data_IF_404707135209
#
_entry.id   IF_404707135209
#
_cell.length_a   1.000
_cell.length_b   1.000
_cell.length_c   1.000
_cell.angle_alpha   90.00
_cell.angle_beta   90.00
_cell.angle_gamma   90.00
#
_symmetry.space_group_name_H-M   'P 1'
#
loop_
_entity.id
_entity.type
_entity.pdbx_description
1 polymer ?
#
# COMPACT_ATOMS: atom_id res chain seq x y z
N UNK A 1 10.65 41.32 50.07
CA UNK A 1 11.25 40.36 49.88
C UNK A 1 9.65 39.34 49.36
N UNK A 2 9.81 38.81 48.08
CA UNK A 2 8.98 37.40 48.12
C UNK A 2 7.15 37.46 47.66
N UNK A 3 7.50 38.32 46.37
CA UNK A 3 5.82 38.03 45.66
C UNK A 3 6.02 37.23 44.14
N UNK A 4 7.41 37.94 43.59
CA UNK A 4 7.62 37.72 41.82
C UNK A 4 7.56 36.32 41.54
N UNK A 5 8.35 35.66 42.71
CA UNK A 5 9.08 34.07 42.29
C UNK A 5 7.64 33.13 41.85
N UNK A 6 6.19 33.25 42.59
CA UNK A 6 5.78 32.27 42.33
C UNK A 6 4.29 31.88 41.00
N UNK A 7 4.94 33.39 40.12
CA UNK A 7 4.36 33.74 38.90
C UNK A 7 4.81 33.13 37.52
N UNK A 8 6.73 32.48 37.45
CA UNK A 8 7.32 31.85 36.63
C UNK A 8 6.80 30.42 36.70
N UNK A 9 6.64 29.87 37.57
CA UNK A 9 6.45 28.45 37.82
C UNK A 9 4.88 27.53 37.14
N UNK A 10 3.99 28.70 37.44
CA UNK A 10 2.68 28.85 36.61
C UNK A 10 2.77 28.72 34.52
N UNK A 11 3.96 29.52 34.30
CA UNK A 11 3.69 29.46 33.32
C UNK A 11 4.70 28.19 32.17
N UNK A 12 5.26 27.73 33.08
CA UNK A 12 6.15 26.28 32.40
C UNK A 12 5.44 25.21 32.24
N UNK A 13 4.61 25.19 32.74
CA UNK A 13 2.94 23.89 32.52
C UNK A 13 2.53 23.37 31.25
N UNK A 14 2.40 24.99 30.75
CA UNK A 14 1.45 25.02 28.91
C UNK A 14 2.65 24.47 27.98
N UNK A 15 3.54 24.62 28.15
CA UNK A 15 4.64 24.43 27.13
C UNK A 15 4.65 22.70 26.65
N UNK A 16 4.31 21.65 27.78
CA UNK A 16 3.76 20.64 27.42
C UNK A 16 2.49 19.62 27.54
N UNK A 17 2.09 20.55 26.57
CA UNK A 17 0.75 20.13 26.02
C UNK A 17 1.37 19.01 25.31
N UNK A 18 1.19 17.92 25.08
CA UNK A 18 1.80 16.18 24.24
C UNK A 18 0.96 16.62 22.81
N UNK A 19 1.07 18.04 22.20
CA UNK A 19 0.63 18.24 21.13
C UNK A 19 0.06 16.99 20.63
N UNK A 20 -1.23 16.95 20.34
CA UNK A 20 -1.97 15.69 19.87
C UNK A 20 -1.35 14.50 18.50
N UNK A 21 -0.44 14.08 18.95
CA UNK A 21 0.01 12.94 17.79
C UNK A 21 -0.81 12.17 17.39
N UNK A 22 -1.46 12.64 16.52
CA UNK A 22 -2.20 11.82 15.79
C UNK A 22 -1.67 10.58 15.66
N UNK A 23 -2.28 9.71 15.88
CA UNK A 23 -1.95 8.04 16.75
C UNK A 23 -1.12 7.65 15.26
N UNK A 24 -0.54 7.45 15.41
CA UNK A 24 0.90 6.69 14.37
C UNK A 24 0.60 5.23 14.03
N UNK A 25 -0.36 4.91 15.01
CA UNK A 25 0.08 3.40 15.21
C UNK A 25 -0.55 3.09 13.63
N UNK A 26 0.45 1.66 13.58
CA UNK A 26 0.95 1.47 12.07
C UNK A 26 -0.37 0.50 12.53
N UNK A 27 -1.11 0.27 13.19
CA UNK A 27 -2.77 -0.78 13.90
C UNK A 27 -3.68 -0.09 13.26
N UNK A 28 -4.20 0.74 12.61
CA UNK A 28 -5.53 1.25 11.51
C UNK A 28 -5.66 0.55 10.97
N UNK A 29 -4.59 -0.81 10.52
CA UNK A 29 -5.31 -2.32 9.78
C UNK A 29 -6.53 -2.98 10.55
N UNK A 30 -6.58 -2.62 11.49
CA UNK A 30 -7.91 -3.14 12.26
C UNK A 30 -9.37 -2.63 12.31
N UNK A 31 -9.64 -1.19 12.01
CA UNK A 31 -11.03 -0.50 12.22
C UNK A 31 -11.49 -0.88 10.89
N UNK A 32 -11.11 -0.54 9.61
CA UNK A 32 -11.87 -0.57 8.28
C UNK A 32 -10.82 -1.13 7.24
N UNK A 33 -11.94 -2.30 6.62
CA UNK A 33 -11.28 -3.12 5.71
C UNK A 33 -11.80 -2.52 3.78
N UNK A 34 -10.94 -2.13 3.02
CA UNK A 34 -11.25 -1.62 1.56
C UNK A 34 -11.70 -2.81 0.90
N UNK A 35 -13.07 -2.92 0.34
CA UNK A 35 -13.50 -3.83 -0.14
C UNK A 35 -13.45 -3.00 -1.50
N UNK A 36 -13.96 -2.28 -2.19
CA UNK A 36 -13.81 -1.54 -3.26
C UNK A 36 -13.45 -0.33 -4.11
N UNK A 37 -12.82 -0.06 -4.84
CA UNK A 37 -12.49 0.90 -5.33
C UNK A 37 -13.38 0.99 -6.82
N UNK A 38 -13.91 2.21 -7.48
CA UNK A 38 -14.31 2.41 -8.85
C UNK A 38 -14.31 3.53 -9.10
N UNK A 39 -14.14 3.89 -10.51
CA UNK A 39 -14.54 5.27 -11.34
C UNK A 39 -16.16 4.89 -12.08
N UNK A 40 -16.98 5.58 -12.01
CA UNK A 40 -18.44 5.77 -12.05
C UNK A 40 -18.17 6.04 -13.66
N UNK A 41 -17.51 6.65 -14.53
CA UNK A 41 -17.08 6.74 -16.00
C UNK A 41 -16.58 5.90 -16.36
N UNK A 42 -15.66 4.67 -16.28
CA UNK A 42 -15.39 3.96 -16.85
C UNK A 42 -15.54 1.86 -16.82
N UNK A 43 -16.75 2.17 -15.98
CA UNK A 43 -16.94 0.65 -15.22
C UNK A 43 -15.34 -0.14 -15.26
N UNK A 44 -14.98 0.46 -14.11
CA UNK A 44 -13.75 -0.21 -14.01
C UNK A 44 -13.33 0.10 -13.05
N UNK A 45 -12.82 -1.25 -11.82
CA UNK A 45 -13.02 -1.13 -10.47
C UNK A 45 -12.39 -2.24 -9.65
N UNK A 46 -12.02 -2.11 -8.80
CA UNK A 46 -11.01 -3.15 -7.96
C UNK A 46 -11.73 -3.38 -6.61
N UNK A 47 -11.98 -4.79 -6.49
CA UNK A 47 -12.52 -5.61 -5.39
C UNK A 47 -11.30 -5.79 -4.39
N UNK A 48 -11.69 -6.04 -3.55
CA UNK A 48 -10.80 -6.40 -2.18
C UNK A 48 -11.32 -7.53 -0.97
N UNK A 49 -10.41 -8.82 -0.70
CA UNK A 49 -10.89 -9.84 -0.41
C UNK A 49 -10.37 -10.13 0.90
N UNK A 50 -10.63 -10.30 2.38
CA UNK A 50 -9.81 -10.52 3.20
C UNK A 50 -9.97 -11.78 4.07
N UNK A 51 -9.35 -12.75 4.37
CA UNK A 51 -9.78 -13.65 5.29
C UNK A 51 -10.46 -13.56 6.55
N UNK A 52 -10.47 -14.46 7.51
CA UNK A 52 -11.37 -14.69 8.60
C UNK A 52 -9.89 -13.80 9.78
N UNK A 53 -8.59 -13.25 9.14
CA UNK A 53 -7.73 -12.82 10.03
C UNK A 53 -7.78 -11.78 10.07
N UNK A 54 -8.89 -11.10 8.85
CA UNK A 54 -8.40 -9.22 7.99
C UNK A 54 -7.07 -9.57 7.63
N UNK A 55 -6.42 -10.78 6.82
CA UNK A 55 -5.60 -10.40 5.99
C UNK A 55 -6.29 -10.49 4.57
N UNK A 56 -5.07 -9.27 3.66
CA UNK A 56 -6.00 -8.86 2.55
C UNK A 56 -5.41 -10.19 1.96
N UNK A 57 -6.52 -11.00 0.74
CA UNK A 57 -5.78 -12.38 0.18
C UNK A 57 -6.41 -12.41 -0.89
N UNK A 58 -6.82 -11.44 -2.10
CA UNK A 58 -7.02 -11.25 -3.08
C UNK A 58 -7.22 -9.43 -3.45
N UNK A 59 -6.82 -9.37 -4.36
CA UNK A 59 -7.58 -8.13 -5.20
C UNK A 59 -7.40 -8.88 -6.53
N UNK A 60 -8.80 -8.10 -7.16
CA UNK A 60 -9.42 -8.61 -8.52
C UNK A 60 -9.73 -7.06 -9.01
N UNK A 61 -9.45 -6.80 -10.25
CA UNK A 61 -9.92 -6.10 -11.28
C UNK A 61 -10.55 -6.23 -12.42
N UNK A 62 -11.42 -5.24 -12.38
CA UNK A 62 -12.47 -5.64 -13.31
C UNK A 62 -11.90 -5.73 -14.87
N UNK A 63 -11.18 -5.16 -15.69
CA UNK A 63 -10.63 -5.67 -17.08
C UNK A 63 -9.02 -6.42 -16.26
N UNK A 64 -8.54 -7.26 -15.88
CA UNK A 64 -7.29 -7.78 -15.77
C UNK A 64 -6.50 -7.31 -16.79
N UNK A 65 -5.23 -6.45 -16.65
CA UNK A 65 -4.35 -6.81 -17.77
C UNK A 65 -3.11 -6.94 -17.04
N UNK A 66 -1.97 -6.93 -18.03
CA UNK A 66 -0.59 -6.72 -17.16
C UNK A 66 -0.17 -5.05 -16.19
N UNK A 67 -0.74 -4.48 -16.46
CA UNK A 67 -0.60 -3.16 -15.57
C UNK A 67 -1.56 -2.99 -14.42
N UNK A 68 -2.57 -3.71 -14.30
CA UNK A 68 -3.85 -3.92 -13.50
C UNK A 68 -4.03 -5.47 -13.31
N UNK A 69 -3.15 -6.07 -12.81
CA UNK A 69 -3.40 -7.88 -12.75
C UNK A 69 -4.38 -7.68 -11.66
N UNK A 70 -5.02 -9.43 -11.64
CA UNK A 70 -5.42 -9.80 -10.34
C UNK A 70 -4.28 -10.24 -9.23
N UNK A 71 -4.26 -10.07 -8.21
CA UNK A 71 -3.42 -10.21 -7.33
C UNK A 71 -4.09 -11.36 -6.15
N UNK A 72 -3.13 -12.42 -5.65
CA UNK A 72 -3.56 -13.14 -4.82
C UNK A 72 -2.03 -13.23 -3.59
N UNK A 73 -2.40 -12.92 -2.48
CA UNK A 73 -1.60 -13.26 -1.38
C UNK A 73 -1.45 -14.49 -0.77
N UNK A 74 -0.53 -14.99 -0.08
CA UNK A 74 -0.57 -16.10 0.47
C UNK A 74 1.04 -15.80 1.71
N UNK A 75 0.01 -16.04 3.07
CA UNK A 75 0.59 -15.82 4.01
C UNK A 75 1.54 -17.28 4.85
N UNK A 76 2.51 -17.19 5.55
CA UNK A 76 3.45 -17.96 6.12
C UNK A 76 2.30 -18.30 7.69
N UNK A 77 2.82 -18.99 8.22
CA UNK A 77 2.50 -19.71 9.46
C UNK A 77 2.00 -18.67 10.58
N UNK A 78 3.45 -17.49 10.96
CA UNK A 78 3.37 -16.31 11.22
C UNK A 78 2.41 -15.03 10.88
N UNK A 79 1.58 -15.35 9.72
CA UNK A 79 0.68 -14.34 9.56
C UNK A 79 1.87 -13.08 8.56
N UNK A 80 2.96 -13.44 8.20
CA UNK A 80 3.17 -12.75 7.33
C UNK A 80 3.55 -12.81 5.99
N UNK A 81 3.42 -11.67 5.29
CA UNK A 81 2.82 -11.99 3.56
C UNK A 81 3.98 -12.78 3.03
N UNK A 82 3.79 -14.06 2.66
CA UNK A 82 4.99 -14.55 2.25
C UNK A 82 5.51 -14.73 1.21
N UNK A 83 4.78 -14.47 0.06
CA UNK A 83 4.57 -14.32 -1.42
C UNK A 83 2.87 -13.79 -2.12
N UNK A 84 3.41 -13.46 -2.93
CA UNK A 84 1.56 -12.58 -3.95
C UNK A 84 2.41 -13.35 -5.61
N UNK A 85 1.17 -13.03 -6.27
CA UNK A 85 0.87 -13.69 -7.14
C UNK A 85 0.37 -12.48 -8.76
N UNK A 86 0.80 -12.65 -9.61
CA UNK A 86 0.05 -11.94 -10.48
C UNK A 86 -0.32 -13.13 -11.67
N UNK A 87 -2.17 -12.75 -11.48
CA UNK A 87 -2.63 -13.80 -12.13
C UNK A 87 -2.81 -13.54 -13.36
N UNK A 88 -2.87 -14.25 -14.77
CA UNK A 88 -3.09 -14.26 -16.04
C UNK A 88 -4.23 -14.49 -16.74
N UNK A 89 -4.97 -14.85 -15.72
CA UNK A 89 -6.57 -15.59 -15.92
C UNK A 89 -7.56 -14.78 -14.85
N UNK A 90 -8.71 -14.59 -15.79
CA UNK A 90 -9.39 -13.77 -14.93
C UNK A 90 -10.84 -14.31 -14.25
N UNK A 91 -10.38 -15.90 -14.82
CA UNK A 91 -11.57 -16.83 -14.12
C UNK A 91 -11.14 -17.92 -13.53
N UNK A 92 -9.85 -18.30 -13.23
CA UNK A 92 -8.72 -18.81 -12.51
C UNK A 92 -8.01 -18.55 -11.98
N UNK A 93 -8.33 -18.10 -10.56
CA UNK A 93 -7.14 -17.69 -9.62
C UNK A 93 -6.41 -19.29 -9.64
N UNK A 94 -5.22 -19.53 -9.66
CA UNK A 94 -4.42 -21.01 -9.84
C UNK A 94 -3.93 -21.71 -11.25
N UNK A 95 -4.53 -20.85 -12.61
CA UNK A 95 -4.54 -21.98 -14.18
C UNK A 95 -2.90 -20.96 -14.10
N UNK A 96 -2.77 -20.33 -14.26
CA UNK A 96 -1.13 -19.26 -14.58
C UNK A 96 -1.24 -18.12 -13.76
N UNK A 97 0.59 -17.85 -14.29
CA UNK A 97 0.77 -16.32 -13.29
C UNK A 97 1.65 -15.74 -14.53
N UNK A 98 1.59 -14.00 -14.10
CA UNK A 98 2.12 -13.27 -15.07
C UNK A 98 3.25 -13.27 -14.00
N UNK A 99 3.80 -12.81 -12.80
CA UNK A 99 4.43 -13.28 -11.83
C UNK A 99 4.18 -13.30 -10.40
N UNK A 100 5.18 -14.47 -10.12
CA UNK A 100 5.18 -15.23 -8.48
C UNK A 100 6.37 -14.84 -7.97
N UNK A 101 6.00 -14.26 -6.93
CA UNK A 101 6.82 -13.11 -5.51
C UNK A 101 6.85 -14.48 -4.69
N UNK A 102 8.05 -14.15 -4.12
CA UNK A 102 8.52 -14.86 -2.63
C UNK A 102 9.24 -13.61 -2.14
N UNK A 103 8.83 -13.20 -0.56
CA UNK A 103 9.15 -11.97 -0.14
C UNK A 103 9.83 -12.44 1.33
N UNK A 104 11.27 -12.46 1.54
CA UNK A 104 12.25 -12.35 2.89
C UNK A 104 12.02 -11.12 3.43
N UNK A 105 12.39 -11.34 4.61
CA UNK A 105 12.30 -10.25 5.75
C UNK A 105 13.75 -10.34 6.21
N UNK A 106 13.66 -9.13 7.46
CA UNK A 106 14.78 -8.57 8.30
C UNK A 106 14.32 -9.22 9.51
N UNK A 107 15.05 -8.76 10.71
CA UNK A 107 14.71 -8.89 12.28
C UNK A 107 13.55 -8.14 12.59
N UNK A 108 13.23 -6.76 11.75
CA UNK A 108 12.68 -6.16 12.25
C UNK A 108 11.06 -6.48 11.66
N UNK A 109 10.63 -8.04 10.52
CA UNK A 109 10.11 -7.76 10.17
C UNK A 109 9.28 -7.00 9.01
N UNK A 110 10.33 -6.45 8.59
CA UNK A 110 10.35 -5.76 7.10
C UNK A 110 10.86 -6.54 5.72
N UNK A 111 10.10 -6.62 4.97
CA UNK A 111 10.15 -7.39 3.34
C UNK A 111 11.47 -6.35 3.11
N UNK A 112 12.64 -7.13 2.88
CA UNK A 112 13.51 -6.36 2.49
C UNK A 112 14.50 -6.89 1.09
N UNK A 113 13.62 -7.99 0.61
CA UNK A 113 13.90 -8.46 -1.02
C UNK A 113 13.01 -8.99 -1.13
N UNK A 114 12.51 -9.24 -2.38
CA UNK A 114 11.93 -9.91 -3.34
C UNK A 114 12.11 -10.81 -4.42
N UNK A 115 11.98 -11.95 -4.76
CA UNK A 115 12.41 -13.03 -5.47
C UNK A 115 11.04 -13.37 -6.44
N UNK A 116 11.52 -12.97 -7.75
CA UNK A 116 10.07 -13.49 -8.55
C UNK A 116 10.47 -14.24 -9.79
N UNK A 117 9.39 -15.09 -10.42
CA UNK A 117 9.22 -15.82 -11.43
C UNK A 117 8.82 -15.11 -12.90
N UNK A 118 8.83 -15.08 -13.50
CA UNK A 118 7.62 -14.73 -14.39
C UNK A 118 7.29 -15.17 -15.42
N UNK A 119 6.28 -15.47 -16.11
CA UNK A 119 5.53 -16.19 -16.78
C UNK A 119 5.47 -18.07 -16.77
N UNK A 120 4.02 -18.54 -15.98
CA UNK A 120 4.18 -19.77 -15.30
C UNK A 120 3.13 -20.64 -14.83
N UNK A 121 2.77 -21.82 -15.60
CA UNK A 121 1.21 -21.88 -14.94
C UNK A 121 1.57 -22.96 -13.34
N UNK A 122 0.19 -22.98 -12.68
CA UNK A 122 0.39 -22.87 -11.18
C UNK A 122 0.21 -24.61 -10.90
N UNK A 123 0.73 -25.21 -10.86
CA UNK A 123 0.60 -26.72 -10.25
C UNK A 123 0.34 -26.84 -8.58
N UNK A 124 0.03 -28.40 -8.60
CA UNK A 124 -0.50 -28.63 -7.01
C UNK A 124 0.62 -28.37 -5.70
N UNK A 125 1.75 -28.07 -6.00
CA UNK A 125 2.96 -27.89 -5.19
C UNK A 125 3.41 -26.52 -5.01
N UNK A 126 3.15 -25.78 -6.21
CA UNK A 126 3.54 -24.30 -6.51
C UNK A 126 3.78 -23.37 -7.89
N UNK A 127 4.69 -22.84 -8.28
CA UNK A 127 4.82 -22.35 -9.61
C UNK A 127 5.07 -24.28 -10.45
N UNK A 128 4.68 -24.07 -11.42
CA UNK A 128 5.44 -25.45 -12.28
C UNK A 128 6.27 -24.49 -13.73
N UNK A 129 7.55 -24.82 -13.87
CA UNK A 129 8.20 -24.02 -15.05
C UNK A 129 8.59 -24.97 -16.08
N UNK A 130 8.34 -24.78 -17.60
CA UNK A 130 8.26 -25.81 -18.74
C UNK A 130 9.61 -26.19 -18.59
N UNK A 131 9.69 -27.81 -19.00
CA UNK A 131 11.14 -28.19 -19.33
C UNK A 131 11.75 -27.31 -20.27
N UNK A 132 13.12 -27.87 -19.77
CA UNK A 132 14.13 -26.91 -20.70
C UNK A 132 14.73 -25.55 -20.05
N UNK A 133 13.78 -25.04 -19.23
CA UNK A 133 14.08 -23.75 -18.72
C UNK A 133 15.88 -23.88 -17.98
N UNK A 134 16.65 -22.98 -18.68
CA UNK A 134 18.09 -22.37 -17.65
C UNK A 134 17.91 -22.36 -16.34
N UNK A 135 18.93 -23.09 -15.97
CA UNK A 135 19.11 -22.19 -14.21
C UNK A 135 19.24 -20.63 -14.23
N UNK A 136 18.65 -20.28 -13.59
CA UNK A 136 18.33 -19.03 -13.83
C UNK A 136 16.95 -17.86 -14.55
N UNK A 137 16.38 -18.84 -15.30
CA UNK A 137 15.04 -18.28 -16.31
C UNK A 137 14.79 -17.86 -15.44
N UNK A 138 14.06 -15.82 -16.10
CA UNK A 138 13.42 -15.30 -15.16
C UNK A 138 12.93 -15.26 -13.83
N UNK A 139 14.69 -14.91 -13.03
CA UNK A 139 14.14 -14.37 -11.42
C UNK A 139 14.71 -13.10 -11.92
N UNK A 140 13.73 -12.54 -11.31
CA UNK A 140 13.39 -10.93 -10.77
C UNK A 140 14.48 -10.98 -9.50
N UNK A 141 15.07 -9.92 -9.21
CA UNK A 141 15.18 -10.02 -7.48
C UNK A 141 14.73 -8.20 -7.37
N UNK A 142 14.39 -7.83 -6.24
CA UNK A 142 14.29 -6.77 -5.67
C UNK A 142 14.75 -6.74 -4.51
N UNK A 143 14.88 -5.41 -3.95
CA UNK A 143 15.88 -5.16 -2.62
C UNK A 143 14.75 -3.61 -2.35
N UNK A 144 14.75 -3.28 -1.22
CA UNK A 144 14.15 -2.72 -0.58
C UNK A 144 14.71 -2.27 0.63
N UNK A 145 15.02 -1.10 0.78
CA UNK A 145 15.67 0.00 1.94
C UNK A 145 14.25 0.84 2.60
N UNK A 146 14.75 1.07 4.06
CA UNK A 146 13.13 1.47 5.14
C UNK A 146 14.20 2.32 5.74
N UNK A 147 13.73 3.38 6.10
CA UNK A 147 13.96 4.57 6.83
C UNK A 147 13.88 4.34 8.67
N UNK A 148 14.23 4.69 9.35
CA UNK A 148 13.63 4.57 11.29
C UNK A 148 12.52 4.96 11.41
N UNK A 149 11.79 4.81 10.30
CA UNK A 149 9.84 4.97 10.84
C UNK A 149 9.41 4.10 10.34
N UNK A 150 10.12 2.71 9.33
CA UNK A 150 9.71 1.56 9.26
C UNK A 150 8.87 1.98 7.62
N UNK A 151 9.58 3.02 6.75
CA UNK A 151 8.43 3.41 5.69
C UNK A 151 9.73 2.66 4.51
N UNK A 152 9.46 2.54 3.37
CA UNK A 152 10.14 1.94 2.23
C UNK A 152 10.91 3.41 1.62
N UNK A 153 11.82 3.46 1.31
CA UNK A 153 12.46 4.65 0.48
C UNK A 153 13.55 4.27 -0.55
N UNK A 154 13.78 3.33 -1.25
CA UNK A 154 14.28 2.73 -2.08
C UNK A 154 13.73 1.59 -2.26
N UNK A 155 13.66 0.75 -3.68
CA UNK A 155 13.75 -0.65 -4.71
C UNK A 155 15.00 -0.06 -5.41
N UNK A 156 15.50 -1.63 -5.25
CA UNK A 156 17.05 -1.64 -6.55
C UNK A 156 16.87 -2.92 -7.22
N UNK A 157 17.20 -3.31 -7.75
CA UNK A 157 17.04 -4.80 -8.61
C UNK A 157 16.54 -4.33 -10.40
N UNK A 158 15.08 -4.82 -10.64
CA UNK A 158 15.28 -4.48 -12.51
C UNK A 158 14.70 -2.87 -12.51
N UNK A 159 14.31 -2.34 -11.12
CA UNK A 159 14.28 -0.76 -11.03
C UNK A 159 14.86 -0.61 -10.16
N UNK A 160 15.01 0.91 -10.40
CA UNK A 160 15.85 1.65 -9.38
C UNK A 160 15.17 2.75 -8.85
N UNK A 161 14.10 2.47 -7.83
CA UNK A 161 13.63 3.86 -7.63
C UNK A 161 13.78 4.64 -5.92
N UNK A 162 13.84 5.58 -5.42
CA UNK A 162 13.85 6.39 -4.41
C UNK A 162 12.79 7.14 -4.15
N UNK A 163 11.98 6.93 -2.68
CA UNK A 163 10.83 7.53 -2.18
C UNK A 163 11.19 8.38 -1.32
N UNK A 164 11.02 9.86 -1.19
CA UNK A 164 11.68 10.68 -0.35
C UNK A 164 10.29 11.09 0.59
N UNK A 165 9.85 10.96 1.88
CA UNK A 165 9.22 11.65 2.31
C UNK A 165 9.06 13.10 3.36
N UNK A 166 8.41 14.42 3.12
CA UNK A 166 8.74 15.39 3.68
C UNK A 166 8.62 15.08 5.61
N UNK A 167 8.36 16.12 6.11
CA UNK A 167 8.15 16.29 7.84
C UNK A 167 6.89 15.82 8.51
N UNK A 168 6.20 15.73 7.45
CA UNK A 168 4.54 15.35 7.81
C UNK A 168 4.38 13.80 7.46
N UNK A 169 5.33 13.16 7.50
CA UNK A 169 5.48 11.92 6.74
C UNK A 169 4.57 11.43 5.31
N UNK A 170 4.41 12.27 4.67
CA UNK A 170 3.84 12.01 3.09
C UNK A 170 5.09 11.62 2.19
N UNK A 171 4.79 11.09 1.44
CA UNK A 171 5.55 11.16 0.08
C UNK A 171 5.64 12.04 -0.95
N UNK A 172 7.03 12.67 -1.00
CA UNK A 172 6.85 14.07 -2.09
C UNK A 172 6.56 13.90 -3.10
N UNK A 173 7.30 13.16 -3.62
CA UNK A 173 6.56 12.35 -5.36
C UNK A 173 5.87 11.42 -5.40
N UNK A 174 5.01 11.47 -6.37
CA UNK A 174 4.53 9.83 -6.82
C UNK A 174 5.78 9.09 -7.47
N UNK A 175 5.18 8.15 -7.94
CA UNK A 175 6.04 6.76 -9.37
C UNK A 175 6.25 7.72 -10.51
N UNK A 176 5.83 9.11 -10.35
CA UNK A 176 6.07 9.67 -11.83
C UNK A 176 6.75 10.71 -11.76
N UNK A 177 7.02 10.92 -10.80
CA UNK A 177 7.48 12.40 -10.15
C UNK A 177 6.94 13.71 -9.98
N UNK A 178 5.71 13.50 -9.27
CA UNK A 178 5.23 14.93 -9.32
C UNK A 178 4.76 15.35 -8.22
N UNK A 179 4.88 16.63 -7.51
CA UNK A 179 4.87 17.27 -6.47
C UNK A 179 3.18 16.64 -5.65
N UNK A 180 3.26 15.88 -5.11
CA UNK A 180 1.90 15.54 -4.45
C UNK A 180 1.66 16.55 -3.16
N UNK A 181 0.34 17.21 -2.84
CA UNK A 181 -0.51 17.61 -2.32
C UNK A 181 -1.46 16.66 -1.17
N UNK A 182 -0.85 16.93 -0.23
CA UNK A 182 -1.83 16.31 0.70
C UNK A 182 -2.61 16.83 1.63
N UNK A 183 -4.08 16.21 2.16
CA UNK A 183 -4.99 16.26 3.46
C UNK A 183 -4.26 16.72 4.84
N UNK A 184 -5.24 16.23 5.51
CA UNK A 184 -4.86 16.10 6.90
C UNK A 184 -5.46 14.48 7.40
N UNK A 185 -6.11 13.76 6.09
CA UNK A 185 -6.52 12.67 6.76
C UNK A 185 -5.78 11.27 6.65
N UNK A 186 -6.95 10.43 6.47
CA UNK A 186 -5.64 8.90 6.65
C UNK A 186 -5.75 8.25 5.74
N UNK A 187 -4.23 8.20 4.99
CA UNK A 187 -4.74 7.27 3.76
C UNK A 187 -5.06 6.17 3.64
N UNK A 188 -6.03 5.83 2.79
CA UNK A 188 -6.59 4.54 2.56
C UNK A 188 -5.42 3.44 1.91
N UNK A 189 -4.32 3.71 1.95
CA UNK A 189 -2.95 2.37 1.79
C UNK A 189 -2.79 2.26 3.53
N UNK A 190 -2.94 2.64 4.55
CA UNK A 190 -2.79 2.70 5.88
C UNK A 190 -4.31 1.59 5.84
N UNK A 191 -5.11 1.00 5.87
CA UNK A 191 -6.42 0.09 5.78
C UNK A 191 -5.20 -1.58 5.37
N UNK A 192 -4.49 -1.67 4.84
CA UNK A 192 -3.77 -2.96 5.04
C UNK A 192 -2.18 -3.06 4.50
N UNK A 193 -1.14 -3.45 6.01
CA UNK A 193 0.35 -3.06 4.87
C UNK A 193 0.55 -3.76 4.16
N UNK A 194 -0.38 -4.80 3.05
CA UNK A 194 0.06 -5.36 1.91
C UNK A 194 -0.42 -4.26 0.86
N UNK A 195 -1.63 -3.31 1.10
CA UNK A 195 -1.44 -2.23 0.03
C UNK A 195 -0.38 -0.90 0.13
N UNK A 196 -0.07 -0.49 1.10
CA UNK A 196 1.45 0.19 1.39
C UNK A 196 2.51 -0.49 0.75
N UNK A 197 2.84 -1.74 0.88
CA UNK A 197 3.86 -2.56 0.53
C UNK A 197 3.81 -2.24 -1.50
N UNK A 198 2.55 -2.53 -2.06
CA UNK A 198 2.15 -3.01 -3.80
C UNK A 198 2.08 -1.51 -4.09
N UNK A 199 1.93 -0.26 -3.37
CA UNK A 199 1.43 0.84 -3.74
C UNK A 199 3.14 1.40 -3.65
N UNK A 200 3.97 0.87 -2.82
CA UNK A 200 5.04 1.74 -2.44
C UNK A 200 5.16 2.91 -1.51
N UNK A 201 3.28 3.28 -1.21
CA UNK A 201 3.03 4.61 -0.75
C UNK A 201 2.59 4.05 1.02
N UNK A 202 3.64 5.08 2.17
CA UNK A 202 3.23 4.60 3.16
C UNK A 202 3.00 5.89 3.56
N UNK A 203 2.28 6.97 3.08
CA UNK A 203 2.39 8.29 3.26
C UNK A 203 1.08 8.05 4.50
N UNK A 204 0.88 9.18 6.07
CA UNK A 204 0.20 9.49 6.31
C UNK A 204 -0.91 10.51 6.53
N UNK A 205 -0.84 10.48 4.44
CA UNK A 205 -2.19 11.39 4.28
C UNK A 205 -2.43 10.96 3.27
N UNK A 206 -4.01 11.82 2.59
CA UNK A 206 -4.12 11.23 1.14
C UNK A 206 -3.42 12.25 0.08
N UNK A 207 -3.17 11.71 -0.89
CA UNK A 207 -2.27 12.08 -1.77
C UNK A 207 -3.90 12.98 -2.63
N UNK A 208 -3.67 14.27 -2.66
CA UNK A 208 -5.17 14.95 -2.93
C UNK A 208 -5.90 15.03 -2.21
N UNK A 209 -6.89 15.78 -1.38
CA UNK A 209 -8.06 16.13 -0.34
C UNK A 209 -9.07 15.52 -1.07
N UNK A 210 -9.99 14.22 -1.12
CA UNK A 210 -11.20 13.63 -0.78
C UNK A 210 -12.29 14.56 -0.68
N UNK A 211 -13.39 14.44 -1.66
CA UNK A 211 -14.65 15.02 -1.38
C UNK A 211 -15.10 15.01 -0.44
N UNK A 212 -15.35 13.61 0.47
CA UNK A 212 -15.74 13.07 1.43
C UNK A 212 -14.98 11.64 2.25
N UNK A 213 -15.34 12.10 3.45
CA UNK A 213 -14.71 11.09 4.27
C UNK A 213 -16.01 10.17 4.64
N UNK A 214 -15.49 9.03 5.49
CA UNK A 214 -16.19 8.58 6.57
C UNK A 214 -16.13 8.69 8.03
N UNK A 215 -16.40 8.60 8.96
CA UNK A 215 -16.64 8.61 10.35
C UNK A 215 -15.00 8.33 10.92
N UNK A 216 -14.12 7.31 9.80
CA UNK A 216 -12.64 7.32 10.48
C UNK A 216 -11.81 8.00 9.73
N UNK A 217 -12.53 9.10 9.07
CA UNK A 217 -11.13 9.68 8.31
C UNK A 217 -11.16 9.18 7.06
N UNK A 218 -11.46 7.87 6.28
CA UNK A 218 -10.75 7.38 5.14
C UNK A 218 -11.15 7.81 4.03
N UNK A 219 -11.01 7.99 2.80
CA UNK A 219 -11.85 9.13 1.69
C UNK A 219 -12.95 7.80 1.28
N UNK A 220 -14.29 8.67 0.99
CA UNK A 220 -15.25 7.82 0.40
C UNK A 220 -15.17 8.20 -1.02
N UNK A 221 -14.52 9.67 -2.03
CA UNK A 221 -14.91 9.90 -2.89
C UNK A 221 -13.77 11.10 -3.35
N UNK A 222 -12.85 10.67 -4.99
CA UNK A 222 -11.97 11.87 -4.93
C UNK A 222 -12.57 12.89 -5.99
N UNK A 223 -12.41 13.85 -5.92
CA UNK A 223 -12.86 14.48 -7.08
C UNK A 223 -11.64 15.22 -8.20
N UNK A 224 -11.51 15.31 -9.03
CA UNK A 224 -9.97 16.41 -9.91
C UNK A 224 -8.92 15.54 -10.55
N UNK A 225 -7.94 16.14 -10.66
CA UNK A 225 -7.08 15.60 -11.09
C UNK A 225 -5.36 15.54 -10.86
N UNK A 226 -4.73 15.31 -10.15
CA UNK A 226 -3.80 14.67 -9.92
C UNK A 226 -2.41 14.35 -10.55
N UNK A 227 -2.48 13.57 -11.31
CA UNK A 227 -1.75 13.25 -12.36
C UNK A 227 -2.07 12.72 -14.14
N UNK A 228 -2.18 13.45 -15.13
CA UNK A 228 -1.93 12.87 -16.21
C UNK A 228 -3.68 12.11 -16.44
N UNK A 229 -4.28 13.25 -15.75
CA UNK A 229 -6.21 12.82 -15.75
C UNK A 229 -6.76 12.01 -14.80
N UNK A 230 -5.75 11.27 -13.71
CA UNK A 230 -6.55 10.60 -12.82
C UNK A 230 -6.03 11.28 -10.97
N UNK A 231 -6.98 10.84 -10.35
CA UNK A 231 -7.26 11.43 -9.16
C UNK A 231 -6.34 10.90 -8.28
N UNK A 232 -6.50 9.20 -8.67
CA UNK A 232 -5.74 8.39 -7.84
C UNK A 232 -4.40 7.34 -8.28
N UNK A 233 -3.51 6.92 -8.16
CA UNK A 233 -2.69 5.81 -8.67
C UNK A 233 -2.92 4.53 -7.67
N UNK A 234 -3.49 3.59 -7.86
CA UNK A 234 -3.15 2.51 -7.06
C UNK A 234 -2.18 1.08 -8.18
N UNK A 235 -1.10 1.04 -7.46
CA UNK A 235 -0.51 -0.11 -8.09
C UNK A 235 0.12 0.92 -9.27
N UNK A 236 -0.45 0.69 -10.60
CA UNK A 236 -0.05 1.34 -11.77
C UNK A 236 -1.04 1.77 -12.32
N UNK A 237 -2.37 1.35 -11.46
CA UNK A 237 -3.86 1.50 -12.36
C UNK A 237 -4.13 3.19 -11.84
N UNK A 238 -4.30 3.74 -12.77
CA UNK A 238 -5.10 5.73 -12.69
C UNK A 238 -6.52 5.43 -12.94
N UNK A 239 -6.89 5.83 -11.39
CA UNK A 239 -8.48 6.33 -11.11
C UNK A 239 -8.59 7.73 -11.52
N UNK A 240 -10.36 8.39 -12.14
CA UNK A 240 -10.73 9.23 -12.27
C UNK A 240 -11.76 9.03 -11.12
N UNK A 241 -11.93 10.53 -10.47
CA UNK A 241 -12.88 10.46 -9.20
C UNK A 241 -13.26 9.01 -8.67
N UNK A 242 -11.86 8.44 -8.17
CA UNK A 242 -12.35 7.02 -7.65
C UNK A 242 -13.68 7.28 -6.21
N UNK A 243 -14.39 5.88 -5.88
CA UNK A 243 -15.21 5.81 -4.70
C UNK A 243 -14.67 4.98 -4.14
N UNK A 244 -14.75 5.11 -2.65
CA UNK A 244 -14.24 3.68 -2.03
C UNK A 244 -15.33 3.29 -0.84
N UNK A 245 -15.48 1.76 -1.04
CA UNK A 245 -16.20 1.13 -0.42
C UNK A 245 -15.20 0.39 0.87
N UNK A 246 -15.61 0.95 2.37
CA UNK A 246 -14.87 0.11 3.56
C UNK A 246 -16.32 -0.97 4.24
N UNK A 247 -15.40 -1.52 4.83
CA UNK A 247 -16.35 -2.22 5.77
C UNK A 247 -15.17 -1.78 7.03
N UNK A 248 -15.86 -1.50 7.92
CA UNK A 248 -15.41 -1.02 9.33
C UNK A 248 -16.41 -1.40 10.32
N UNK A 249 -15.82 -1.50 11.54
CA UNK A 249 -15.96 -1.84 13.32
C UNK A 249 -16.79 -0.86 14.16
#
# INVERSE_FOLDING_TARGET
MNKIILFMLATFCYVLLPGCKKNDHPHLSSACKLLKVETKEMDYYFTFEYNARNQLISRKAAYMTRTAPDYKFIYDRAGRLAQYITNADPDTIGGSFWQWHYLYYDNLGRIVKDTFYADGTIGPDGPVFPEGMPPGYTMGIENYAYDGNNRMISRSGLFNDSYAYNAQGNLETNVYGDSLQYDNKVNFNRTDPVLQFINRDYSRNNPIGARSYNQYGLPLEYQGIMHSNYSLVIDYAGFRNPVFTYKCR
#
